data_IF_819094125249
#
_entry.id   IF_819094125249
#
_cell.length_a   1.000
_cell.length_b   1.000
_cell.length_c   1.000
_cell.angle_alpha   90.00
_cell.angle_beta   90.00
_cell.angle_gamma   90.00
#
_symmetry.space_group_name_H-M   'P 1'
#
loop_
_entity.id
_entity.type
_entity.pdbx_description
1 polymer ?
#
# COMPACT_ATOMS: atom_id res chain seq x y z
N UNK A 1 8.13 4.76 9.04
CA UNK A 1 9.11 4.87 7.72
C UNK A 1 8.29 4.34 6.65
N UNK A 2 7.98 3.35 6.18
CA UNK A 2 7.36 2.47 4.93
C UNK A 2 5.97 3.06 4.40
N UNK A 3 4.97 3.34 5.07
CA UNK A 3 4.31 3.84 5.35
C UNK A 3 4.06 5.47 4.32
N UNK A 4 4.75 6.08 5.22
CA UNK A 4 4.67 7.85 4.95
C UNK A 4 5.57 8.30 3.99
N UNK A 5 6.45 6.82 2.98
CA UNK A 5 7.14 7.02 1.61
C UNK A 5 6.57 6.41 0.70
N UNK A 6 5.75 5.69 0.96
CA UNK A 6 4.32 5.40 -0.20
C UNK A 6 3.57 6.37 -0.49
N UNK A 7 2.72 6.75 0.49
CA UNK A 7 2.27 7.89 0.50
C UNK A 7 3.11 9.54 -0.28
N UNK A 8 3.99 9.75 -0.13
CA UNK A 8 5.17 10.74 -0.61
C UNK A 8 4.91 10.84 -2.19
N UNK A 9 5.52 9.39 -2.53
CA UNK A 9 5.53 9.16 -4.06
C UNK A 9 4.08 9.46 -4.58
N UNK A 10 3.09 8.60 -3.97
CA UNK A 10 1.87 8.78 -4.81
C UNK A 10 1.55 10.36 -4.75
N UNK A 11 1.85 11.19 -4.00
CA UNK A 11 1.76 12.91 -3.59
C UNK A 11 2.44 13.66 -4.56
N UNK A 12 3.60 13.18 -5.28
CA UNK A 12 4.20 13.60 -6.13
C UNK A 12 3.68 13.16 -7.23
N UNK A 13 3.62 12.23 -7.49
CA UNK A 13 3.04 11.54 -8.92
C UNK A 13 1.71 12.46 -9.50
N UNK A 14 0.72 12.32 -8.15
CA UNK A 14 -0.42 13.34 -8.23
C UNK A 14 -0.14 14.79 -8.59
N UNK A 15 0.69 15.47 -7.73
CA UNK A 15 1.51 16.57 -8.35
C UNK A 15 2.07 16.78 -9.80
N UNK A 16 2.55 16.08 -10.09
CA UNK A 16 2.60 15.99 -11.51
C UNK A 16 1.84 15.96 -12.89
N UNK A 17 0.79 14.93 -12.71
CA UNK A 17 -0.34 14.10 -13.47
C UNK A 17 -1.18 15.78 -13.21
N UNK A 18 -1.52 16.46 -12.25
CA UNK A 18 -2.02 17.43 -12.25
C UNK A 18 -1.94 18.49 -13.23
N UNK A 19 -0.36 18.58 -13.26
CA UNK A 19 -0.10 19.92 -14.29
C UNK A 19 -0.32 19.30 -15.80
N UNK A 20 -0.74 18.21 -16.06
CA UNK A 20 -1.07 17.50 -17.63
C UNK A 20 -2.35 18.32 -17.73
N UNK A 21 -3.08 18.62 -16.57
CA UNK A 21 -4.55 18.86 -16.30
C UNK A 21 -5.90 18.24 -16.22
N UNK A 22 -7.00 18.71 -15.55
CA UNK A 22 -7.99 17.92 -14.94
C UNK A 22 -8.27 16.70 -15.80
N UNK A 23 -8.26 16.58 -16.75
CA UNK A 23 -8.91 15.52 -17.47
C UNK A 23 -7.80 14.17 -17.37
N UNK A 24 -6.46 14.36 -17.04
CA UNK A 24 -5.48 13.48 -16.50
C UNK A 24 -5.34 12.93 -15.49
N UNK A 25 -5.60 14.10 -14.25
CA UNK A 25 -5.90 13.99 -12.86
C UNK A 25 -7.07 13.24 -12.53
N UNK A 26 -7.88 13.04 -13.59
CA UNK A 26 -9.31 12.80 -13.25
C UNK A 26 -9.16 10.94 -13.88
N UNK A 27 -8.56 11.05 -14.72
CA UNK A 27 -8.54 9.40 -15.25
C UNK A 27 -7.33 8.65 -14.40
N UNK A 28 -6.31 9.24 -13.96
CA UNK A 28 -5.88 8.50 -12.63
C UNK A 28 -6.53 8.63 -11.51
N UNK A 29 -7.18 9.03 -11.05
CA UNK A 29 -8.71 9.11 -9.80
C UNK A 29 -8.90 8.27 -10.21
N UNK A 30 -9.74 7.56 -11.46
CA UNK A 30 -10.58 7.18 -11.86
C UNK A 30 -9.82 5.58 -12.24
N UNK A 31 -9.34 5.46 -12.16
CA UNK A 31 -8.07 4.17 -11.90
C UNK A 31 -7.79 3.60 -10.86
N UNK A 32 -7.78 4.05 -9.69
CA UNK A 32 -7.28 4.40 -8.20
C UNK A 32 -8.02 3.11 -7.27
N UNK A 33 -9.52 3.04 -7.54
CA UNK A 33 -10.16 2.04 -7.24
C UNK A 33 -9.58 0.37 -7.28
N UNK A 34 -8.92 0.59 -9.21
CA UNK A 34 -8.59 -0.83 -9.15
C UNK A 34 -6.91 -1.13 -8.82
N UNK A 35 -6.45 -0.32 -8.57
CA UNK A 35 -5.12 -0.21 -8.48
C UNK A 35 -4.99 -0.21 -6.80
N UNK A 36 -5.98 -0.11 -5.93
CA UNK A 36 -6.01 -0.17 -4.78
C UNK A 36 -6.53 -1.16 -4.47
N UNK A 37 -7.01 -2.17 -5.29
CA UNK A 37 -7.27 -3.36 -4.64
C UNK A 37 -6.35 -4.39 -5.24
N UNK A 38 -5.66 -4.38 -6.14
CA UNK A 38 -4.17 -5.18 -6.38
C UNK A 38 -3.35 -4.70 -4.95
N UNK A 39 -2.65 -3.49 -4.70
CA UNK A 39 -1.82 -3.31 -3.44
C UNK A 39 -2.86 -4.09 -2.62
N UNK A 40 -4.19 -3.78 -2.29
CA UNK A 40 -4.76 -4.73 -0.94
C UNK A 40 -4.58 -6.16 -0.67
N UNK A 41 -4.97 -6.61 -1.77
CA UNK A 41 -4.24 -8.25 -2.03
C UNK A 41 -3.08 -8.18 -1.90
N UNK A 42 -2.12 -7.90 -2.66
CA UNK A 42 -0.63 -8.00 -2.35
C UNK A 42 -0.51 -7.93 -0.93
N UNK A 43 -0.60 -7.02 -0.62
CA UNK A 43 -0.22 -6.47 1.08
C UNK A 43 -1.03 -7.87 2.19
N UNK A 44 -1.75 -7.71 1.67
CA UNK A 44 -2.50 -8.80 2.39
C UNK A 44 -2.06 -10.16 2.70
N UNK A 45 -2.15 -10.69 1.28
CA UNK A 45 -1.66 -11.98 1.09
C UNK A 45 -0.05 -11.97 1.23
N UNK A 46 0.57 -11.06 1.25
CA UNK A 46 2.32 -10.89 1.68
C UNK A 46 2.37 -10.74 3.35
N UNK A 47 0.93 -10.36 3.96
CA UNK A 47 1.33 -10.36 5.81
C UNK A 47 1.02 -11.85 6.24
N UNK A 48 -0.02 -12.37 5.34
CA UNK A 48 0.04 -14.05 5.50
C UNK A 48 1.12 -14.67 5.51
N UNK A 49 2.05 -14.59 4.39
CA UNK A 49 3.30 -14.67 4.27
C UNK A 49 4.30 -14.45 5.22
N UNK A 50 4.53 -13.13 5.34
CA UNK A 50 5.55 -13.01 6.66
C UNK A 50 5.07 -13.49 7.95
N UNK A 51 3.62 -13.73 8.43
CA UNK A 51 3.15 -14.49 9.71
C UNK A 51 3.43 -16.06 9.26
N UNK A 52 3.59 -16.54 8.11
CA UNK A 52 3.81 -18.05 8.29
C UNK A 52 5.42 -18.42 8.41
N UNK A 53 6.18 -17.42 7.93
CA UNK A 53 7.69 -17.30 8.28
C UNK A 53 8.12 -17.07 9.13
N UNK A 54 7.34 -15.90 10.42
CA UNK A 54 7.72 -15.63 11.48
C UNK A 54 7.58 -17.03 12.20
N UNK A 55 6.19 -17.40 12.27
CA UNK A 55 5.80 -18.34 12.87
C UNK A 55 6.47 -20.22 13.14
N UNK A 56 7.06 -19.89 11.93
CA UNK A 56 8.09 -20.97 11.83
C UNK A 56 9.48 -21.46 12.49
N UNK A 57 9.63 -19.96 12.08
CA UNK A 57 11.01 -19.81 12.24
C UNK A 57 11.53 -19.73 14.05
N UNK A 58 10.05 -19.20 14.42
CA UNK A 58 10.05 -19.25 15.96
C UNK A 58 9.44 -20.35 16.85
N UNK A 59 9.31 -21.04 15.88
CA UNK A 59 9.42 -22.39 16.01
C UNK A 59 10.50 -23.53 16.16
N UNK A 60 11.42 -23.21 15.38
CA UNK A 60 12.55 -23.42 14.80
C UNK A 60 12.83 -24.25 13.95
N UNK A 61 11.34 -24.17 12.97
CA UNK A 61 10.77 -24.98 12.10
C UNK A 61 11.89 -24.86 10.63
N UNK A 62 12.57 -24.60 10.33
CA UNK A 62 13.04 -23.67 9.37
C UNK A 62 12.84 -24.25 7.86
N UNK A 63 12.54 -25.38 7.86
CA UNK A 63 12.13 -26.36 6.44
C UNK A 63 10.78 -25.63 6.41
N UNK A 64 9.59 -25.34 7.33
CA UNK A 64 8.04 -25.19 6.87
C UNK A 64 8.70 -23.54 6.68
N UNK A 65 9.42 -23.21 7.58
CA UNK A 65 9.70 -21.16 7.08
C UNK A 65 10.51 -21.26 5.53
N UNK A 66 11.17 -21.80 4.98
CA UNK A 66 11.48 -21.87 3.41
C UNK A 66 10.34 -22.32 2.39
N UNK A 67 9.42 -23.51 2.97
CA UNK A 67 8.06 -23.29 2.20
C UNK A 67 6.94 -22.44 2.56
N UNK A 68 7.13 -22.13 3.22
CA UNK A 68 6.23 -20.88 3.46
C UNK A 68 6.36 -20.01 2.73
N UNK A 69 7.96 -19.42 2.50
CA UNK A 69 8.65 -17.60 1.74
C UNK A 69 8.50 -18.74 0.14
N UNK A 70 8.68 -19.95 0.17
CA UNK A 70 8.67 -20.81 -1.81
C UNK A 70 7.14 -20.76 -2.47
N UNK A 71 6.71 -21.15 -1.38
CA UNK A 71 4.64 -21.31 -1.76
C UNK A 71 3.95 -19.59 -1.76
N UNK A 72 4.38 -19.20 -0.55
CA UNK A 72 4.13 -17.46 -0.76
C UNK A 72 4.76 -16.68 -2.27
N UNK A 73 6.14 -17.10 -2.36
CA UNK A 73 5.88 -16.45 -3.89
C UNK A 73 5.17 -17.63 -4.97
N UNK A 74 5.08 -18.63 -5.08
CA UNK A 74 4.26 -19.36 -6.19
C UNK A 74 2.75 -19.02 -6.32
N UNK A 75 1.92 -18.34 -5.05
CA UNK A 75 0.57 -17.81 -4.83
C UNK A 75 1.05 -16.74 -5.24
N UNK A 76 1.34 -16.06 -5.16
CA UNK A 76 1.70 -14.54 -5.71
C UNK A 76 1.81 -14.44 -7.06
N UNK A 77 2.78 -15.17 -7.84
CA UNK A 77 2.83 -15.78 -9.30
C UNK A 77 1.28 -15.36 -9.85
N UNK A 78 0.74 -16.78 -9.25
CA UNK A 78 -1.22 -16.99 -9.40
C UNK A 78 -1.79 -15.50 -9.17
N UNK A 79 -1.70 -15.11 -8.11
CA UNK A 79 -2.36 -14.08 -8.34
C UNK A 79 -2.20 -12.38 -9.54
N UNK A 80 -0.74 -12.69 -9.75
CA UNK A 80 -0.25 -11.93 -10.45
C UNK A 80 -0.85 -12.05 -12.09
N UNK A 81 -1.17 -13.60 -12.27
CA UNK A 81 -1.64 -13.59 -13.30
C UNK A 81 -3.72 -13.63 -13.17
N UNK A 82 -4.04 -13.70 -12.16
CA UNK A 82 -5.34 -13.20 -12.49
C UNK A 82 -5.43 -11.33 -12.21
N UNK A 83 -4.58 -10.84 -11.97
CA UNK A 83 -4.75 -9.43 -11.86
C UNK A 83 -4.52 -8.94 -13.42
N UNK A 84 -3.33 -9.55 -14.10
CA UNK A 84 -3.14 -9.26 -15.71
C UNK A 84 -4.41 -10.19 -16.35
N UNK A 85 -4.95 -10.93 -15.79
CA UNK A 85 -6.32 -11.11 -16.88
C UNK A 85 -7.69 -10.31 -16.63
N UNK A 86 -7.56 -9.87 -15.27
CA UNK A 86 -8.63 -8.78 -14.64
C UNK A 86 -7.95 -7.69 -15.47
N UNK A 87 -7.09 -6.91 -15.45
CA UNK A 87 -6.51 -5.70 -16.23
C UNK A 87 -7.06 -5.63 -17.62
N UNK A 88 -6.89 -7.14 -18.31
CA UNK A 88 -7.02 -6.92 -19.88
C UNK A 88 -8.77 -7.34 -19.95
N UNK A 89 -9.49 -7.61 -18.84
CA UNK A 89 -11.04 -8.00 -19.44
C UNK A 89 -12.13 -6.78 -18.25
N UNK A 90 -11.92 -6.25 -17.52
CA UNK A 90 -12.21 -5.46 -16.64
C UNK A 90 -12.23 -4.12 -16.44
N UNK A 91 -10.88 -3.60 -17.00
CA UNK A 91 -10.62 -2.23 -16.61
C UNK A 91 -11.82 -1.33 -18.01
N UNK A 92 -11.56 -1.56 -19.05
CA UNK A 92 -12.71 -0.76 -19.75
C UNK A 92 -14.16 -0.37 -19.48
N UNK A 93 -14.63 -1.51 -18.82
CA UNK A 93 -16.05 -1.51 -18.64
C UNK A 93 -16.20 -1.36 -17.15
N UNK A 94 -15.28 -1.49 -16.50
CA UNK A 94 -15.24 -0.77 -14.94
C UNK A 94 -15.25 0.71 -15.22
N UNK A 95 -14.27 0.95 -16.25
CA UNK A 95 -13.83 2.80 -16.37
C UNK A 95 -15.38 3.36 -17.22
N UNK A 96 -16.06 2.87 -17.86
CA UNK A 96 -16.75 2.91 -18.39
C UNK A 96 -18.15 3.52 -17.68
N UNK A 97 -18.16 2.75 -16.23
CA UNK A 97 -19.54 3.19 -15.17
C UNK A 97 -19.31 4.34 -14.77
N UNK A 98 -18.17 5.16 -14.90
CA UNK A 98 -17.78 6.32 -14.06
C UNK A 98 -17.95 7.59 -15.19
N UNK A 99 -17.49 7.41 -16.37
CA UNK A 99 -17.14 8.64 -17.48
C UNK A 99 -17.61 7.74 -18.50
N UNK A 100 -18.28 9.38 -19.65
CA UNK A 100 -18.09 8.80 -21.29
C UNK A 100 -17.79 9.84 -21.97
N UNK A 101 -16.51 10.52 -21.36
CA UNK A 101 -15.60 11.48 -22.20
C UNK A 101 -14.40 10.49 -22.51
N UNK A 102 -14.46 10.32 -23.80
CA UNK A 102 -13.74 9.08 -24.69
C UNK A 102 -12.22 10.05 -23.94
N UNK A 103 -11.86 10.77 -24.21
CA UNK A 103 -9.72 11.37 -23.53
C UNK A 103 -9.86 11.14 -22.29
N UNK A 104 -10.82 11.17 -21.17
CA UNK A 104 -10.70 11.02 -19.79
C UNK A 104 -10.61 9.18 -19.50
N UNK A 105 -11.71 8.23 -20.34
CA UNK A 105 -11.38 6.86 -20.40
C UNK A 105 -10.65 6.18 -20.89
N UNK A 106 -10.02 7.06 -22.31
CA UNK A 106 -8.55 6.60 -23.02
C UNK A 106 -7.30 6.73 -22.19
N UNK A 107 -7.16 7.78 -21.68
CA UNK A 107 -5.82 8.14 -20.41
C UNK A 107 -6.07 6.95 -19.30
N UNK A 108 -7.45 7.08 -18.60
CA UNK A 108 -7.51 6.01 -17.57
C UNK A 108 -7.24 4.20 -17.78
N UNK A 109 -7.97 4.39 -19.20
CA UNK A 109 -8.03 2.73 -19.75
C UNK A 109 -6.11 2.42 -20.02
N UNK A 110 -5.42 3.54 -20.32
CA UNK A 110 -3.83 3.17 -20.66
C UNK A 110 -3.50 2.91 -19.51
N UNK A 111 -3.68 4.25 -18.09
CA UNK A 111 -3.05 3.81 -17.15
C UNK A 111 -3.38 2.38 -16.25
N UNK A 112 -4.37 1.79 -16.57
CA UNK A 112 -4.97 0.68 -15.62
C UNK A 112 -4.03 -0.44 -16.49
N UNK A 113 -4.43 -0.65 -17.68
CA UNK A 113 -3.53 -1.79 -18.13
C UNK A 113 -2.47 -1.61 -17.67
N UNK A 114 -1.59 -0.69 -18.12
CA UNK A 114 -0.26 -0.84 -17.96
C UNK A 114 0.26 -1.14 -16.32
N UNK A 115 -0.64 -0.55 -15.20
CA UNK A 115 -0.35 -0.57 -13.88
C UNK A 115 -0.93 -2.55 -13.38
N UNK A 116 -1.86 -2.76 -14.41
CA UNK A 116 -2.90 -4.15 -14.33
C UNK A 116 -2.01 -5.16 -14.39
N UNK A 117 -1.36 -4.88 -16.04
CA UNK A 117 -0.72 -5.71 -16.90
C UNK A 117 0.51 -6.24 -16.22
N UNK A 118 1.16 -4.94 -16.07
CA UNK A 118 2.61 -5.11 -15.38
C UNK A 118 2.70 -5.68 -13.90
N UNK A 119 1.45 -5.58 -12.92
CA UNK A 119 1.33 -5.52 -11.67
C UNK A 119 2.41 -6.67 -10.94
N UNK A 120 3.11 -7.68 -11.69
CA UNK A 120 4.00 -8.42 -11.56
C UNK A 120 5.34 -7.97 -10.66
N UNK A 121 5.30 -6.39 -11.09
CA UNK A 121 6.59 -5.54 -10.45
C UNK A 121 6.23 -5.50 -8.77
N UNK A 122 5.07 -5.23 -8.95
CA UNK A 122 4.87 -4.65 -7.70
C UNK A 122 3.84 -5.59 -6.39
N UNK A 123 3.47 -6.73 -6.77
CA UNK A 123 3.08 -8.00 -6.28
C UNK A 123 4.14 -8.83 -5.93
N UNK A 124 5.09 -8.53 -7.06
CA UNK A 124 6.52 -9.74 -5.80
C UNK A 124 7.12 -8.79 -5.40
N UNK A 125 7.47 -7.14 -5.49
CA UNK A 125 8.10 -6.54 -4.90
C UNK A 125 7.73 -6.55 -3.26
N UNK A 126 5.99 -6.20 -3.31
CA UNK A 126 5.82 -6.08 -1.53
C UNK A 126 6.04 -7.79 -1.31
N UNK A 127 6.07 -9.06 -2.11
CA UNK A 127 5.91 -10.29 -1.73
C UNK A 127 7.60 -10.44 -0.83
N UNK A 128 8.56 -9.83 -1.83
CA UNK A 128 9.96 -9.95 -0.87
C UNK A 128 10.20 -9.18 0.29
N UNK A 129 9.53 -7.58 -0.33
CA UNK A 129 9.08 -7.29 1.31
C UNK A 129 8.54 -8.09 2.65
N UNK A 130 7.80 -8.25 2.34
CA UNK A 130 6.84 -9.24 3.14
C UNK A 130 7.62 -10.59 4.04
N UNK A 131 8.57 -10.99 2.79
CA UNK A 131 9.66 -12.11 3.38
C UNK A 131 10.89 -11.79 4.11
N UNK A 132 11.07 -10.43 4.16
CA UNK A 132 12.18 -9.87 4.38
C UNK A 132 11.31 -9.13 6.18
N UNK A 133 10.09 -8.88 6.07
CA UNK A 133 9.72 -8.55 7.15
C UNK A 133 9.55 -9.50 8.46
N UNK A 134 8.73 -10.67 7.41
CA UNK A 134 9.07 -11.94 8.58
C UNK A 134 9.99 -12.69 8.73
N UNK A 135 11.48 -12.36 8.43
CA UNK A 135 12.58 -12.77 8.94
C UNK A 135 13.22 -11.45 9.98
N UNK A 136 12.48 -10.49 9.94
CA UNK A 136 12.83 -9.35 10.84
C UNK A 136 13.67 -8.07 10.50
N UNK A 137 14.13 -8.25 9.03
CA UNK A 137 14.83 -7.04 8.51
C UNK A 137 14.37 -6.31 8.29
N UNK A 138 13.21 -5.40 8.61
CA UNK A 138 12.85 -3.96 8.69
C UNK A 138 13.51 -3.18 8.38
N UNK A 139 14.79 -2.79 8.80
CA UNK A 139 15.81 -1.46 8.01
C UNK A 139 16.41 -1.93 6.53
N UNK A 140 16.48 -3.02 6.20
CA UNK A 140 16.35 -3.18 4.94
C UNK A 140 15.12 -3.01 3.58
N UNK A 141 13.99 -3.43 4.35
CA UNK A 141 12.84 -3.44 3.54
C UNK A 141 13.02 -1.76 3.30
N UNK A 142 12.95 -1.29 4.70
CA UNK A 142 12.71 0.40 4.17
C UNK A 142 14.13 1.31 3.61
N UNK A 143 15.15 0.87 3.54
CA UNK A 143 16.20 1.19 2.49
C UNK A 143 15.26 0.96 0.96
N UNK A 144 15.37 -0.61 0.62
CA UNK A 144 14.75 -0.85 -0.47
C UNK A 144 13.69 0.27 -0.94
N UNK A 145 12.91 -0.30 -0.39
CA UNK A 145 11.54 1.18 -0.79
C UNK A 145 11.88 2.34 -0.92
N UNK A 146 12.56 2.57 -0.30
CA UNK A 146 13.07 4.35 -0.96
C UNK A 146 13.66 4.24 -2.18
N UNK A 147 14.76 3.18 -2.25
CA UNK A 147 15.29 3.46 -3.57
C UNK A 147 14.43 3.29 -4.96
N UNK A 148 13.46 2.54 -5.04
CA UNK A 148 11.85 2.51 -5.78
C UNK A 148 11.38 3.23 -5.57
N UNK A 149 11.27 4.23 -4.74
CA UNK A 149 10.07 5.46 -4.57
C UNK A 149 10.84 6.86 -5.27
N UNK A 150 12.65 6.62 -5.24
CA UNK A 150 13.13 7.78 -5.93
C UNK A 150 13.37 7.43 -7.23
N UNK A 151 13.47 5.83 -7.61
CA UNK A 151 13.81 5.63 -9.09
C UNK A 151 12.17 6.68 -9.72
N UNK A 152 11.21 6.15 -9.01
CA UNK A 152 9.84 6.95 -9.55
C UNK A 152 9.50 8.04 -9.47
N UNK A 153 9.93 8.74 -8.31
CA UNK A 153 10.27 10.69 -8.74
C UNK A 153 11.06 10.93 -9.26
N UNK A 154 12.10 10.56 -10.07
CA UNK A 154 12.88 11.02 -10.88
C UNK A 154 12.38 10.78 -12.29
N UNK A 155 12.02 9.52 -12.39
CA UNK A 155 11.39 9.06 -13.47
C UNK A 155 10.11 9.90 -14.33
N UNK A 156 8.74 10.26 -13.38
CA UNK A 156 7.87 10.88 -13.66
C UNK A 156 8.07 12.20 -14.25
N UNK A 157 8.81 13.01 -14.24
CA UNK A 157 8.80 13.79 -14.94
C UNK A 157 9.78 14.07 -16.03
N UNK A 158 10.59 12.98 -16.67
CA UNK A 158 11.06 12.47 -17.28
C UNK A 158 10.14 11.74 -18.78
N UNK A 159 9.32 11.16 -18.04
CA UNK A 159 8.14 10.02 -19.11
C UNK A 159 6.97 11.02 -18.98
N UNK A 160 6.55 11.92 -18.23
CA UNK A 160 5.45 12.50 -17.68
C UNK A 160 5.37 13.92 -18.88
N UNK A 161 6.40 14.76 -19.11
CA UNK A 161 6.59 15.71 -19.81
C UNK A 161 7.77 15.77 -20.93
N UNK A 162 8.26 14.52 -20.80
CA UNK A 162 9.74 14.31 -22.53
C UNK A 162 10.99 15.41 -22.21
N UNK A 163 11.31 14.92 -20.52
CA UNK A 163 12.62 15.37 -20.38
C UNK A 163 13.96 14.60 -21.27
N UNK A 164 14.70 15.05 -21.20
CA UNK A 164 15.79 14.87 -21.08
C UNK A 164 16.26 13.99 -22.72
N UNK A 165 15.32 14.10 -23.92
CA UNK A 165 15.19 13.69 -24.77
C UNK A 165 13.82 12.58 -25.14
N UNK A 166 13.31 12.34 -24.29
CA UNK A 166 12.41 11.55 -23.76
C UNK A 166 10.98 11.43 -24.85
N UNK A 167 10.06 10.97 -25.51
CA UNK A 167 8.62 11.14 -25.82
C UNK A 167 7.74 11.58 -24.50
N UNK A 168 7.35 12.72 -24.64
CA UNK A 168 6.14 13.12 -23.42
C UNK A 168 5.03 12.17 -23.84
N UNK A 169 4.93 11.30 -22.78
CA UNK A 169 3.99 10.19 -22.50
C UNK A 169 2.54 10.53 -21.70
N UNK A 170 2.77 11.65 -21.34
CA UNK A 170 1.71 12.55 -20.28
C UNK A 170 0.71 11.17 -19.39
N UNK A 171 0.00 10.84 -19.08
CA UNK A 171 -0.25 10.05 -18.45
C UNK A 171 -0.02 8.21 -18.10
N UNK A 172 -0.07 7.89 -19.51
CA UNK A 172 1.03 6.93 -19.67
C UNK A 172 2.36 6.67 -18.93
N UNK A 173 3.17 8.10 -19.12
CA UNK A 173 4.28 7.71 -18.60
C UNK A 173 4.50 7.66 -16.71
N UNK A 174 3.09 8.37 -16.16
CA UNK A 174 2.89 8.34 -14.90
C UNK A 174 3.50 6.65 -14.55
N UNK A 175 2.34 6.05 -15.66
CA UNK A 175 2.20 4.55 -15.10
C UNK A 175 3.38 3.72 -15.20
N UNK A 176 3.98 4.23 -16.12
CA UNK A 176 5.45 3.29 -16.43
C UNK A 176 6.74 3.71 -15.61
N UNK A 177 6.37 5.09 -15.01
CA UNK A 177 7.55 5.74 -14.05
C UNK A 177 7.26 4.19 -12.78
N UNK A 178 5.96 4.94 -12.53
CA UNK A 178 5.21 3.66 -11.19
C UNK A 178 5.98 2.04 -11.31
N UNK A 179 5.56 1.20 -12.42
CA UNK A 179 5.61 0.43 -12.64
C UNK A 179 7.45 0.40 -12.77
N UNK A 180 8.26 0.98 -13.22
CA UNK A 180 9.95 0.85 -13.69
C UNK A 180 10.33 1.21 -11.97
N UNK A 181 9.76 2.20 -10.83
CA UNK A 181 10.16 2.22 -9.51
C UNK A 181 9.52 0.77 -9.06
N UNK A 182 8.61 0.42 -9.21
CA UNK A 182 8.21 -1.05 -8.82
C UNK A 182 9.51 -2.58 -8.97
N UNK A 183 10.03 -2.28 -10.22
CA UNK A 183 10.89 -3.26 -10.84
C UNK A 183 11.96 -3.09 -10.23
N UNK A 184 12.44 -1.63 -10.12
CA UNK A 184 13.85 -1.60 -9.44
C UNK A 184 13.85 -1.80 -7.99
N UNK A 185 12.57 -1.86 -7.71
CA UNK A 185 12.62 -2.01 -5.86
C UNK A 185 13.21 -3.87 -5.70
N UNK A 186 11.97 -4.36 -6.67
CA UNK A 186 12.40 -6.16 -7.04
C UNK A 186 13.39 -6.23 -7.10
N UNK A 187 13.96 -5.61 -8.01
CA UNK A 187 15.30 -5.94 -8.65
C UNK A 187 16.57 -5.84 -7.37
N UNK A 188 16.07 -4.62 -6.89
CA UNK A 188 17.22 -4.30 -5.34
C UNK A 188 16.91 -5.97 -4.57
N UNK A 189 15.70 -5.64 -3.87
CA UNK A 189 15.46 -6.88 -3.26
C UNK A 189 15.92 -8.57 -3.57
N UNK A 190 16.03 -8.70 -4.82
CA UNK A 190 16.45 -9.84 -5.27
C UNK A 190 17.94 -9.76 -5.16
N UNK A 191 18.56 -8.73 -5.81
CA UNK A 191 20.23 -9.05 -5.25
C UNK A 191 20.25 -8.62 -4.20
N UNK A 192 19.60 -8.21 -3.34
CA UNK A 192 20.78 -8.39 -1.81
C UNK A 192 20.05 -9.58 -1.04
N UNK A 193 18.93 -9.86 -1.66
CA UNK A 193 18.24 -11.81 -1.36
C UNK A 193 19.59 -12.40 -1.45
N UNK A 194 20.10 -12.65 -2.84
CA UNK A 194 21.00 -13.44 -3.18
C UNK A 194 22.54 -13.29 -2.71
N UNK A 195 22.89 -12.03 -2.36
CA UNK A 195 24.22 -11.48 -1.78
C UNK A 195 24.61 -12.01 -0.76
N UNK A 196 23.44 -12.25 0.51
CA UNK A 196 23.86 -12.35 1.57
C UNK A 196 22.86 -13.86 2.07
N UNK A 197 23.05 -14.64 3.22
CA UNK A 197 22.65 -15.87 3.81
C UNK A 197 21.77 -15.39 4.83
N UNK A 198 20.32 -15.22 4.58
CA UNK A 198 19.22 -15.14 5.41
C UNK A 198 18.84 -16.22 5.97
N UNK A 199 17.89 -16.49 6.94
CA UNK A 199 17.41 -17.40 7.95
C UNK A 199 16.31 -18.17 6.78
N UNK A 200 15.72 -17.52 5.72
CA UNK A 200 14.84 -18.46 4.98
C UNK A 200 15.47 -18.87 3.27
N UNK A 201 15.23 -19.81 2.80
CA UNK A 201 15.85 -20.13 1.40
C UNK A 201 14.44 -20.31 0.41
N UNK A 202 14.59 -19.28 -0.45
CA UNK A 202 13.63 -19.98 -1.19
C UNK A 202 13.98 -20.24 -2.61
N UNK A 203 13.52 -21.61 -2.93
CA UNK A 203 14.14 -22.96 -4.19
C UNK A 203 13.13 -23.55 -4.16
N UNK A 204 13.52 -24.05 -5.67
CA UNK A 204 11.90 -24.95 -5.84
C UNK A 204 11.73 -26.37 -5.44
N UNK A 205 13.39 -26.69 -4.84
CA UNK A 205 13.16 -28.00 -3.29
C UNK A 205 11.98 -27.46 -2.59
N UNK A 206 11.59 -26.76 -2.10
CA UNK A 206 10.85 -26.54 -1.36
C UNK A 206 9.38 -25.61 -2.20
N UNK A 207 9.29 -25.91 -3.06
CA UNK A 207 7.71 -25.74 -3.92
C UNK A 207 7.15 -27.08 -4.13
N UNK A 208 6.86 -27.43 -2.55
CA UNK A 208 5.75 -28.80 -1.97
C UNK A 208 4.54 -28.22 -1.59
N UNK A 209 3.46 -28.27 -2.58
CA UNK A 209 2.17 -28.16 -2.25
C UNK A 209 1.70 -28.56 -0.24
N UNK A 210 1.37 -28.03 0.55
CA UNK A 210 1.20 -28.05 1.91
C UNK A 210 -0.25 -26.93 2.27
N UNK A 211 -1.00 -27.66 1.98
CA UNK A 211 -2.33 -27.49 2.11
C UNK A 211 -2.38 -26.74 3.90
N UNK A 212 -2.00 -26.98 4.48
CA UNK A 212 -1.39 -26.11 5.65
C UNK A 212 -1.39 -24.78 5.75
N UNK A 213 0.27 -24.77 5.50
CA UNK A 213 0.94 -23.62 4.97
C UNK A 213 0.37 -22.74 4.56
N UNK A 214 -0.97 -23.09 2.98
CA UNK A 214 -1.33 -22.49 1.93
C UNK A 214 -2.46 -21.62 2.96
N UNK A 215 -3.11 -22.74 4.12
CA UNK A 215 -4.52 -22.26 4.83
C UNK A 215 -3.85 -21.04 5.87
N UNK A 216 -2.59 -21.54 6.24
CA UNK A 216 -2.51 -20.41 7.22
C UNK A 216 -1.53 -18.88 6.67
N UNK A 217 -0.97 -18.91 5.01
CA UNK A 217 -1.28 -17.55 4.83
C UNK A 217 -2.40 -17.02 4.58
N UNK A 218 -3.76 -17.75 3.84
CA UNK A 218 -4.69 -17.02 3.52
C UNK A 218 -5.82 -16.75 4.78
N UNK A 219 -5.84 -17.41 5.79
CA UNK A 219 -6.14 -17.01 7.23
C UNK A 219 -5.96 -15.93 7.65
N UNK A 220 -4.90 -15.40 7.53
CA UNK A 220 -4.13 -14.24 7.80
C UNK A 220 -4.45 -13.06 6.76
N UNK A 221 -3.84 -13.68 5.51
CA UNK A 221 -3.93 -12.72 4.20
C UNK A 221 -5.08 -12.43 3.61
N UNK A 222 -6.53 -12.95 3.95
CA UNK A 222 -7.73 -12.70 3.44
C UNK A 222 -8.19 -11.72 4.23
N UNK A 223 -8.17 -12.04 5.58
CA UNK A 223 -8.95 -10.65 6.41
C UNK A 223 -8.12 -9.47 6.41
N UNK A 224 -6.71 -9.31 5.92
CA UNK A 224 -5.96 -8.36 6.19
C UNK A 224 -5.90 -7.68 4.94
N UNK A 225 -6.91 -8.74 3.81
CA UNK A 225 -6.84 -7.87 2.37
C UNK A 225 -8.29 -7.11 2.65
N UNK A 226 -9.06 -7.73 3.85
CA UNK A 226 -10.63 -7.12 3.64
C UNK A 226 -10.32 -5.72 4.28
N UNK A 227 -9.95 -5.85 5.89
CA UNK A 227 -8.82 -4.34 6.47
C UNK A 227 -8.68 -3.53 5.59
N UNK A 228 -7.49 -4.28 4.06
CA UNK A 228 -7.33 -2.48 3.73
C UNK A 228 -8.33 -2.25 2.88
N UNK A 229 -9.44 -2.56 2.38
CA UNK A 229 -10.33 -2.31 1.56
C UNK A 229 -11.31 -1.03 2.07
N UNK A 230 -12.28 -2.19 3.48
CA UNK A 230 -12.81 -1.18 4.04
C UNK A 230 -12.92 0.14 4.02
N UNK A 231 -11.62 1.03 4.79
CA UNK A 231 -11.90 2.29 4.34
C UNK A 231 -11.68 2.90 3.20
N UNK A 232 -11.57 2.06 2.16
CA UNK A 232 -12.27 3.13 0.86
C UNK A 232 -13.51 3.26 0.39
N UNK A 233 -13.91 1.54 1.23
CA UNK A 233 -15.61 2.00 0.47
C UNK A 233 -16.24 2.87 1.66
N UNK A 234 -16.02 2.89 3.17
CA UNK A 234 -16.33 3.84 3.95
C UNK A 234 -16.41 5.05 3.40
N UNK A 235 -14.89 5.23 2.74
CA UNK A 235 -14.86 7.03 2.59
C UNK A 235 -15.51 7.02 1.19
N UNK A 236 -16.25 6.19 0.55
CA UNK A 236 -17.15 6.42 -1.12
C UNK A 236 -18.77 6.48 -0.22
N UNK A 237 -19.00 5.85 0.76
CA UNK A 237 -20.18 5.87 1.34
C UNK A 237 -20.38 7.03 1.75
N UNK A 238 -19.41 7.46 2.66
CA UNK A 238 -19.89 9.20 3.37
C UNK A 238 -19.71 9.96 2.64
N UNK A 239 -19.03 9.98 1.50
CA UNK A 239 -19.23 10.95 0.27
C UNK A 239 -20.60 11.03 -0.10
N UNK A 240 -20.65 9.91 -0.86
CA UNK A 240 -22.37 9.68 -1.48
C UNK A 240 -23.06 10.35 -0.18
N UNK A 241 -23.11 10.32 0.89
CA UNK A 241 -23.92 10.85 2.18
C UNK A 241 -23.77 12.19 1.94
N UNK A 242 -22.94 12.41 2.05
CA UNK A 242 -22.19 14.17 2.41
C UNK A 242 -22.93 14.77 1.19
N UNK A 243 -22.66 14.46 -0.02
CA UNK A 243 -22.95 15.31 -1.16
C UNK A 243 -24.20 15.52 -1.33
N UNK A 244 -25.05 14.75 -0.76
CA UNK A 244 -26.76 15.05 -0.65
C UNK A 244 -27.10 16.01 0.17
N UNK A 245 -26.16 16.98 1.25
CA UNK A 245 -26.10 17.78 2.26
C UNK A 245 -25.39 19.29 1.55
N UNK A 246 -23.92 18.95 1.48
CA UNK A 246 -23.57 20.23 0.90
C UNK A 246 -22.12 19.48 0.43
N UNK A 247 -21.67 20.56 -0.65
CA UNK A 247 -20.17 19.97 -1.06
C UNK A 247 -19.33 20.41 0.24
N UNK A 248 -19.30 21.64 1.08
CA UNK A 248 -18.50 22.05 2.21
C UNK A 248 -18.24 20.51 2.77
N UNK A 249 -19.20 19.96 3.60
CA UNK A 249 -19.18 18.37 4.18
C UNK A 249 -17.91 17.11 3.55
N UNK A 250 -18.45 17.54 2.23
CA UNK A 250 -17.40 16.33 1.60
C UNK A 250 -15.73 17.36 2.17
N UNK A 251 -15.47 18.17 1.22
CA UNK A 251 -14.41 18.92 1.39
C UNK A 251 -13.92 18.96 3.23
N UNK A 252 -14.60 19.55 4.12
CA UNK A 252 -14.33 18.93 5.50
C UNK A 252 -13.98 17.51 5.86
N UNK A 253 -14.48 16.34 5.68
CA UNK A 253 -14.35 14.83 5.46
C UNK A 253 -12.80 14.65 4.63
N UNK A 254 -12.91 15.45 3.73
CA UNK A 254 -11.15 15.27 2.85
C UNK A 254 -10.35 16.05 3.46
N UNK A 255 -10.65 16.85 4.26
CA UNK A 255 -9.33 17.63 5.20
C UNK A 255 -9.13 16.83 6.90
N UNK A 256 -10.20 15.66 6.86
CA UNK A 256 -9.83 15.36 8.03
C UNK A 256 -9.95 13.85 7.93
N UNK A 257 -9.60 13.08 6.73
CA UNK A 257 -9.28 12.12 6.54
C UNK A 257 -8.05 12.02 5.96
N UNK A 258 -7.37 13.44 5.48
CA UNK A 258 -5.80 13.54 5.32
C UNK A 258 -5.02 13.52 6.85
N UNK A 259 -5.40 14.47 7.52
CA UNK A 259 -5.23 14.61 9.19
C UNK A 259 -5.03 12.83 9.61
N UNK A 260 -6.50 12.57 9.65
CA UNK A 260 -6.61 11.45 9.69
C UNK A 260 -5.01 10.30 9.71
N UNK A 261 -5.15 10.16 8.74
CA UNK A 261 -3.81 9.79 7.68
C UNK A 261 -2.55 9.82 8.34
N UNK A 262 -2.10 11.13 8.67
CA UNK A 262 -1.13 11.91 9.19
C UNK A 262 -1.03 10.80 10.60
N UNK A 263 -1.67 11.26 11.43
CA UNK A 263 -2.18 10.26 12.73
C UNK A 263 -1.55 8.63 12.74
N UNK A 264 -2.43 8.52 12.67
CA UNK A 264 -2.62 7.20 11.81
C UNK A 264 -1.05 5.97 11.65
N UNK A 265 -0.48 6.62 10.79
CA UNK A 265 0.64 6.56 10.32
C UNK A 265 2.03 5.55 10.65
N UNK A 266 2.12 6.39 11.82
CA UNK A 266 3.02 6.09 12.72
C UNK A 266 2.66 4.79 13.55
N UNK A 267 0.97 4.94 13.48
CA UNK A 267 0.47 3.47 14.45
C UNK A 267 0.48 2.27 13.25
N UNK A 268 0.33 2.67 12.40
CA UNK A 268 0.64 1.71 11.23
C UNK A 268 1.52 1.10 11.10
N UNK A 269 2.67 1.60 10.96
CA UNK A 269 4.47 1.26 11.33
C UNK A 269 4.67 0.74 12.83
N UNK A 270 4.09 0.91 14.10
CA UNK A 270 4.21 0.03 15.45
C UNK A 270 3.63 -1.54 14.85
N UNK A 271 2.48 -1.48 13.89
CA UNK A 271 1.82 -2.70 13.98
C UNK A 271 2.52 -3.29 12.83
N UNK A 272 2.99 -3.12 11.49
CA UNK A 272 4.10 -3.67 11.23
C UNK A 272 5.15 -4.15 11.54
N UNK A 273 5.87 -3.72 12.48
CA UNK A 273 6.68 -3.50 13.37
C UNK A 273 6.59 -4.99 14.05
N UNK A 274 5.24 -5.17 15.05
CA UNK A 274 4.95 -5.87 16.04
C UNK A 274 4.52 -7.08 15.52
N UNK A 275 4.02 -7.44 14.18
CA UNK A 275 3.58 -8.63 13.55
C UNK A 275 4.94 -9.86 13.28
N UNK A 276 5.97 -9.85 13.19
CA UNK A 276 7.00 -10.33 12.87
C UNK A 276 7.51 -10.98 14.23
N UNK A 277 7.46 -9.95 15.14
CA UNK A 277 7.62 -10.07 16.56
C UNK A 277 7.01 -11.13 17.35
N UNK A 278 5.47 -10.72 17.05
CA UNK A 278 4.35 -11.83 17.63
C UNK A 278 4.35 -12.76 16.98
N UNK A 279 4.41 -13.43 15.46
CA UNK A 279 4.61 -14.43 14.59
C UNK A 279 5.88 -15.58 15.54
N UNK A 280 7.08 -14.72 15.95
CA UNK A 280 7.94 -15.60 15.71
C UNK A 280 8.03 -16.12 17.25
N UNK A 281 7.60 -14.91 18.24
CA UNK A 281 7.35 -15.67 19.91
C UNK A 281 6.42 -16.26 19.98
N UNK A 282 5.05 -16.52 19.23
CA UNK A 282 4.31 -17.26 19.39
C UNK A 282 4.28 -18.38 18.89
N UNK A 283 5.15 -18.60 17.77
CA UNK A 283 6.11 -19.98 17.05
C UNK A 283 6.71 -20.64 18.30
N UNK A 284 7.60 -19.98 18.90
CA UNK A 284 8.39 -20.14 20.12
C UNK A 284 7.43 -20.69 21.45
N UNK A 285 6.53 -20.58 21.63
CA UNK A 285 5.94 -20.73 22.44
C UNK A 285 5.56 -19.74 23.84
N UNK A 286 6.64 -18.51 23.56
CA UNK A 286 6.71 -17.58 24.14
C UNK A 286 5.35 -16.56 24.74
N UNK A 287 4.29 -17.41 24.99
CA UNK A 287 3.04 -16.64 25.55
C UNK A 287 3.38 -15.21 26.66
N UNK A 288 4.40 -14.74 27.10
CA UNK A 288 4.73 -13.83 27.97
C UNK A 288 4.85 -12.53 27.20
N UNK A 289 6.23 -12.79 26.01
CA UNK A 289 6.51 -12.19 25.34
C UNK A 289 5.88 -11.78 24.07
N UNK A 290 4.57 -12.54 23.83
CA UNK A 290 3.65 -11.74 22.87
C UNK A 290 3.08 -11.01 23.50
N UNK A 291 1.90 -11.44 24.85
CA UNK A 291 1.17 -10.20 25.81
C UNK A 291 2.13 -8.86 25.96
N UNK A 292 3.32 -8.98 25.91
CA UNK A 292 4.24 -8.06 26.55
C UNK A 292 4.26 -7.43 24.91
N UNK A 293 4.46 -7.72 23.89
CA UNK A 293 4.72 -7.31 22.85
C UNK A 293 3.33 -6.83 22.03
N UNK A 294 2.38 -6.91 22.47
CA UNK A 294 0.84 -6.41 22.12
C UNK A 294 0.76 -5.48 22.77
N UNK A 295 0.50 -5.69 24.22
CA UNK A 295 0.78 -4.50 25.40
C UNK A 295 1.49 -2.93 25.00
N UNK A 296 2.66 -3.47 25.06
CA UNK A 296 3.10 -2.15 24.49
C UNK A 296 2.96 -1.53 22.97
N UNK A 297 2.97 -1.89 22.23
CA UNK A 297 2.73 -1.88 20.99
C UNK A 297 0.83 -0.59 21.40
N UNK A 298 0.08 -1.27 21.47
CA UNK A 298 -1.06 -1.22 22.46
C UNK A 298 -0.85 0.36 22.72
N UNK A 299 0.37 0.24 23.36
CA UNK A 299 0.09 1.82 24.77
C UNK A 299 0.99 2.67 23.78
N UNK A 300 1.77 2.64 23.50
CA UNK A 300 2.81 3.15 22.52
C UNK A 300 1.83 3.94 20.87
N UNK A 301 0.89 2.86 20.69
CA UNK A 301 0.11 3.63 19.42
C UNK A 301 -1.14 4.18 20.34
N UNK A 302 -1.69 3.86 21.54
CA UNK A 302 -2.53 4.78 22.25
C UNK A 302 -1.96 6.20 22.56
N UNK A 303 -0.78 6.42 22.76
CA UNK A 303 -0.25 7.41 23.16
C UNK A 303 -0.11 8.80 21.62
N UNK A 304 0.23 7.57 20.81
CA UNK A 304 0.21 8.74 19.47
C UNK A 304 -1.28 9.39 19.06
N UNK A 305 -1.85 8.44 19.03
CA UNK A 305 -3.11 8.52 19.02
C UNK A 305 -3.89 9.96 19.92
N UNK A 306 -3.41 9.30 21.01
CA UNK A 306 -4.03 10.20 21.86
C UNK A 306 -3.23 11.81 21.52
N UNK A 307 -1.96 11.77 21.17
CA UNK A 307 -1.27 13.28 21.18
C UNK A 307 -2.14 13.91 19.52
N UNK A 308 -2.16 12.99 18.89
CA UNK A 308 -3.41 13.86 17.80
C UNK A 308 -4.52 13.94 18.03
N UNK A 309 -5.59 13.45 18.69
CA UNK A 309 -6.86 13.96 19.66
C UNK A 309 -6.76 15.37 19.75
N UNK A 310 -5.68 15.28 21.03
CA UNK A 310 -5.10 16.65 21.57
C UNK A 310 -5.25 17.61 21.03
N UNK A 311 -4.22 16.96 19.89
CA UNK A 311 -3.86 18.36 18.46
C UNK A 311 -4.96 18.80 18.03
N UNK A 312 -6.02 17.82 17.74
CA UNK A 312 -7.25 18.21 16.98
C UNK A 312 -8.19 19.11 17.41
N UNK A 313 -8.07 18.98 18.81
CA UNK A 313 -8.96 19.40 20.07
C UNK A 313 -8.11 20.47 20.48
N UNK A 314 -7.48 20.54 20.76
CA UNK A 314 -6.77 22.21 20.78
C UNK A 314 -6.36 22.94 19.69
N UNK A 315 -5.98 22.86 18.84
CA UNK A 315 -5.40 23.04 17.40
C UNK A 315 -6.18 23.13 16.07
N UNK A 316 -7.64 23.09 16.30
CA UNK A 316 -8.59 22.99 15.08
C UNK A 316 -8.50 24.09 14.00
N UNK A 317 -8.42 25.19 14.53
CA UNK A 317 -8.53 26.16 13.51
C UNK A 317 -6.47 26.81 13.12
N UNK A 318 -6.15 26.34 13.77
CA UNK A 318 -4.63 26.42 13.15
C UNK A 318 -4.37 25.09 12.45
N UNK A 319 -4.85 23.77 12.89
CA UNK A 319 -4.63 22.92 11.61
C UNK A 319 -5.90 23.16 10.30
N UNK A 320 -6.76 23.71 10.37
CA UNK A 320 -7.45 23.87 9.09
C UNK A 320 -7.30 25.21 8.15
N UNK A 321 -6.40 25.92 9.10
CA UNK A 321 -5.15 27.20 8.40
C UNK A 321 -4.13 26.63 7.43
N UNK A 322 -3.45 25.10 7.72
CA UNK A 322 -2.67 24.56 7.09
C UNK A 322 -3.37 24.46 5.75
N UNK A 323 -4.25 24.13 5.17
CA UNK A 323 -5.22 23.48 4.11
C UNK A 323 -5.90 24.68 3.94
N UNK A 324 -5.63 25.90 3.86
CA UNK A 324 -6.26 26.83 3.11
C UNK A 324 -7.61 27.28 3.17
N UNK A 325 -8.31 26.63 4.28
CA UNK A 325 -9.69 26.36 4.74
C UNK A 325 -10.71 28.23 4.23
N UNK A 326 -11.39 28.32 3.31
CA UNK A 326 -12.35 29.08 3.41
C UNK A 326 -12.98 29.80 4.69
N UNK A 327 -14.04 30.20 5.06
CA UNK A 327 -14.95 30.95 6.03
C UNK A 327 -15.92 29.60 6.24
N UNK A 328 -16.43 29.30 4.89
CA UNK A 328 -17.61 28.13 5.18
C UNK A 328 -16.63 26.66 5.72
N UNK A 329 -15.36 26.16 5.14
CA UNK A 329 -14.87 25.06 5.38
C UNK A 329 -14.23 25.11 6.85
N UNK A 330 -13.90 26.51 7.39
CA UNK A 330 -12.92 26.74 8.76
C UNK A 330 -14.52 26.52 9.98
N UNK A 331 -15.59 26.92 9.52
CA UNK A 331 -16.64 27.16 10.48
C UNK A 331 -17.03 25.71 10.55
N UNK A 332 -17.54 24.57 9.51
CA UNK A 332 -18.07 23.13 9.11
C UNK A 332 -16.75 22.62 10.26
N UNK A 333 -15.59 23.02 9.82
CA UNK A 333 -14.46 21.78 10.04
C UNK A 333 -14.24 21.76 11.48
N UNK A 334 -13.79 22.89 12.13
CA UNK A 334 -14.11 23.17 13.43
C UNK A 334 -14.97 22.26 14.41
N UNK A 335 -16.12 22.32 14.21
CA UNK A 335 -17.63 21.52 14.52
C UNK A 335 -16.90 20.06 14.64
N UNK A 336 -16.16 19.76 13.11
CA UNK A 336 -16.32 18.43 12.85
C UNK A 336 -14.42 17.55 13.28
N UNK A 337 -13.87 18.72 13.88
CA UNK A 337 -12.54 18.18 14.76
C UNK A 337 -12.87 17.95 15.99
N UNK A 338 -13.75 18.48 16.47
CA UNK A 338 -13.74 18.85 18.03
C UNK A 338 -15.22 17.06 17.99
#
# INVERSE_FOLDING_TARGET
GDVYKKQLYNIVDSIYVSRLGTDALTAVSLAYPLQNAILSAAVGIGVGISSAISIHLGAGNREKADRAATLGIALTLIHCIFFIIAGLTISEPFLKLFTDNPKILNDASIYTEIVLCLSFGSLFQIAFEKIFQGIGEMKITMYLLIAGCVVNIILDPILIFGLLGFPALGVAGAAIATVIGQISALLLYIIVYRRNSYAVHISFKHLVFDKAIIRQIYSVGIPSTVMMLLPSILISVLNSILTAFSDVYVAVLGVYFKLQTFIYMPANGIVQGMRPIIGYNYGAGESSRVKSTIRYSLLTAAGLMLTGTILALALPKQILALFDADAALMSAGVTALR
#
